data_IF_323879589236
#
_entry.id   IF_323879589236
#
_cell.length_a   1.000
_cell.length_b   1.000
_cell.length_c   1.000
_cell.angle_alpha   90.00
_cell.angle_beta   90.00
_cell.angle_gamma   90.00
#
_symmetry.space_group_name_H-M   'P 1'
#
loop_
_entity.id
_entity.type
_entity.pdbx_description
1 polymer ?
#
# COMPACT_ATOMS: atom_id res chain seq x y z
N UNK A 1 -41.13 -65.31 28.27
CA UNK A 1 -39.73 -65.55 28.95
C UNK A 1 -38.71 -64.89 27.63
N UNK A 2 -38.07 -63.75 28.05
CA UNK A 2 -37.29 -62.99 26.58
C UNK A 2 -36.24 -63.54 26.55
N UNK A 3 -35.95 -64.54 25.22
CA UNK A 3 -34.33 -65.45 25.01
C UNK A 3 -33.44 -64.32 25.10
N UNK A 4 -32.80 -64.70 26.09
CA UNK A 4 -31.35 -63.89 26.76
C UNK A 4 -30.38 -64.03 25.67
N UNK A 5 -30.41 -65.17 24.92
CA UNK A 5 -29.45 -65.34 24.00
C UNK A 5 -29.15 -63.91 22.58
N UNK A 6 -30.70 -63.63 21.98
CA UNK A 6 -30.85 -62.31 21.39
C UNK A 6 -30.68 -61.01 21.95
N UNK A 7 -30.47 -61.15 23.56
CA UNK A 7 -30.32 -59.56 24.13
C UNK A 7 -28.61 -59.13 24.32
N UNK A 8 -28.03 -60.02 24.41
CA UNK A 8 -26.56 -60.38 24.38
C UNK A 8 -25.93 -60.17 22.74
N UNK A 9 -26.95 -60.31 21.77
CA UNK A 9 -25.92 -59.89 19.98
C UNK A 9 -26.07 -58.51 20.41
N UNK A 10 -27.43 -58.42 20.43
CA UNK A 10 -27.51 -56.51 19.96
C UNK A 10 -26.99 -55.71 21.31
N UNK A 11 -26.54 -56.15 22.11
CA UNK A 11 -25.43 -55.27 22.82
C UNK A 11 -23.82 -55.09 22.46
N UNK A 12 -23.86 -56.58 22.02
CA UNK A 12 -21.76 -56.19 21.49
C UNK A 12 -21.75 -55.40 19.88
N UNK A 13 -23.19 -55.34 19.37
CA UNK A 13 -23.16 -54.63 17.77
C UNK A 13 -23.44 -53.04 18.08
N UNK A 14 -24.27 -52.62 19.27
CA UNK A 14 -24.69 -51.01 19.37
C UNK A 14 -23.24 -50.56 20.05
N UNK A 15 -22.32 -51.22 20.92
CA UNK A 15 -21.15 -50.82 21.28
C UNK A 15 -19.93 -50.50 19.94
N UNK A 16 -19.78 -51.41 19.43
CA UNK A 16 -18.97 -51.14 18.22
C UNK A 16 -18.91 -50.18 17.22
N UNK A 17 -20.41 -50.34 16.76
CA UNK A 17 -21.01 -49.15 15.96
C UNK A 17 -20.82 -48.18 15.75
N UNK A 18 -21.17 -47.55 17.31
CA UNK A 18 -21.50 -46.39 17.89
C UNK A 18 -19.91 -45.60 17.55
N UNK A 19 -18.52 -46.61 17.91
CA UNK A 19 -17.40 -45.91 18.19
C UNK A 19 -16.98 -45.64 16.47
N UNK A 20 -17.10 -46.38 15.36
CA UNK A 20 -17.01 -46.48 14.29
C UNK A 20 -17.71 -45.11 13.20
N UNK A 21 -18.52 -44.74 13.86
CA UNK A 21 -19.91 -43.93 13.55
C UNK A 21 -19.15 -42.28 13.74
N UNK A 22 -18.65 -42.39 15.00
CA UNK A 22 -17.76 -41.06 15.72
C UNK A 22 -16.40 -40.86 14.63
N UNK A 23 -15.75 -41.74 14.73
CA UNK A 23 -14.41 -41.85 13.91
C UNK A 23 -14.57 -41.08 12.63
N UNK A 24 -15.46 -41.71 12.11
CA UNK A 24 -16.09 -41.32 10.37
C UNK A 24 -16.82 -39.81 10.65
N UNK A 25 -17.31 -39.69 11.75
CA UNK A 25 -17.36 -37.98 12.32
C UNK A 25 -16.97 -37.14 12.35
N UNK A 26 -16.29 -37.82 12.95
CA UNK A 26 -14.26 -36.91 12.92
C UNK A 26 -13.65 -37.25 11.99
N UNK A 27 -13.18 -37.31 10.96
CA UNK A 27 -12.71 -38.01 9.66
C UNK A 27 -13.76 -36.80 8.75
N UNK A 28 -14.23 -36.54 8.86
CA UNK A 28 -15.90 -35.48 7.67
C UNK A 28 -14.96 -33.75 8.89
N UNK A 29 -14.97 -34.27 9.89
CA UNK A 29 -14.61 -32.74 10.83
C UNK A 29 -12.95 -32.15 10.01
N UNK A 30 -12.04 -33.41 10.08
CA UNK A 30 -11.03 -32.54 9.55
C UNK A 30 -10.70 -32.62 8.56
N UNK A 31 -11.47 -33.12 7.33
CA UNK A 31 -11.48 -32.40 6.09
C UNK A 31 -12.35 -31.41 5.74
N UNK A 32 -12.96 -30.62 6.42
CA UNK A 32 -14.07 -29.24 6.72
C UNK A 32 -12.66 -28.25 6.55
N UNK A 33 -11.67 -28.10 7.07
CA UNK A 33 -10.60 -27.20 7.02
C UNK A 33 -9.82 -26.22 5.52
N UNK A 34 -11.44 -25.83 4.84
CA UNK A 34 -11.06 -24.77 3.53
C UNK A 34 -9.57 -24.15 4.02
N UNK A 35 -8.85 -24.28 2.85
CA UNK A 35 -7.48 -23.46 2.62
C UNK A 35 -8.25 -21.92 2.67
N UNK A 36 -8.24 -20.86 3.99
CA UNK A 36 -8.02 -19.76 3.79
C UNK A 36 -6.57 -19.63 3.75
N UNK A 37 -6.38 -19.28 2.74
CA UNK A 37 -4.85 -18.79 2.41
C UNK A 37 -4.45 -18.04 3.15
N UNK A 38 -3.69 -18.20 4.84
CA UNK A 38 -3.24 -18.00 5.79
C UNK A 38 -2.28 -16.51 4.95
N UNK A 39 -2.94 -15.52 4.88
CA UNK A 39 -2.03 -14.26 3.73
C UNK A 39 -0.78 -13.47 5.44
N UNK A 40 0.39 -13.79 5.32
CA UNK A 40 1.09 -13.08 6.46
C UNK A 40 0.88 -11.51 6.71
N UNK A 41 1.05 -11.27 8.28
CA UNK A 41 1.03 -9.66 8.39
C UNK A 41 1.83 -9.17 7.33
N UNK A 42 2.50 -9.31 6.69
CA UNK A 42 3.61 -8.62 5.91
C UNK A 42 2.71 -8.82 4.14
N UNK A 43 2.24 -9.43 3.81
CA UNK A 43 1.73 -9.46 2.82
C UNK A 43 0.04 -8.39 2.95
N UNK A 44 -0.60 -8.75 3.64
CA UNK A 44 -1.69 -7.83 4.39
C UNK A 44 -1.33 -6.07 3.77
N UNK A 45 -0.34 -6.23 4.67
CA UNK A 45 0.47 -4.44 5.12
C UNK A 45 0.87 -4.04 3.10
N UNK A 46 1.69 -5.23 2.52
CA UNK A 46 2.57 -4.57 1.33
C UNK A 46 0.85 -4.37 0.15
N UNK A 47 -0.29 -5.25 0.21
CA UNK A 47 -1.38 -5.31 -0.30
C UNK A 47 -2.25 -3.62 0.02
N UNK A 48 -2.20 -3.27 0.89
CA UNK A 48 -2.67 -1.98 2.14
C UNK A 48 -1.80 -0.94 1.05
N UNK A 49 -0.13 -1.05 1.43
CA UNK A 49 0.44 -0.05 0.94
C UNK A 49 0.55 0.20 -0.73
N UNK A 50 0.42 -0.67 -1.43
CA UNK A 50 -0.02 -0.68 -2.70
C UNK A 50 -1.06 -0.08 -3.28
N UNK A 51 -2.41 -0.33 -3.15
CA UNK A 51 -3.45 0.26 -3.04
C UNK A 51 -3.49 1.73 -2.75
N UNK A 52 -2.74 2.22 -1.48
CA UNK A 52 -2.36 3.61 -1.06
C UNK A 52 -1.70 4.06 -2.24
N UNK A 53 -0.92 3.55 -2.89
CA UNK A 53 0.38 3.91 -3.91
C UNK A 53 -0.63 3.90 -4.95
N UNK A 54 -1.05 3.86 -5.39
CA UNK A 54 -1.81 3.57 -6.53
C UNK A 54 -2.68 4.84 -6.50
N UNK A 55 -3.80 5.01 -5.32
CA UNK A 55 -4.24 6.16 -5.29
C UNK A 55 -4.02 7.50 -5.00
N UNK A 56 -2.55 7.62 -4.54
CA UNK A 56 -1.49 8.52 -4.46
C UNK A 56 -0.82 8.98 -5.91
N UNK A 57 -0.59 8.20 -6.82
CA UNK A 57 0.10 8.37 -7.74
C UNK A 57 -0.66 8.71 -9.18
N UNK A 58 -1.60 7.62 -8.95
CA UNK A 58 -2.64 8.19 -10.25
C UNK A 58 -3.49 9.15 -10.59
N UNK A 59 -2.74 10.25 -11.28
CA UNK A 59 -3.66 11.44 -10.72
C UNK A 59 -3.36 12.01 -12.45
N UNK A 60 -4.49 13.00 -12.31
CA UNK A 60 -4.33 13.67 -13.76
C UNK A 60 -3.56 14.81 -13.28
N UNK A 61 -3.74 15.85 -12.51
CA UNK A 61 -2.76 16.91 -11.35
C UNK A 61 -2.55 16.65 -9.95
N UNK A 62 -1.46 17.16 -9.60
CA UNK A 62 -1.55 17.30 -8.43
C UNK A 62 -2.85 17.74 -7.16
N UNK A 63 -3.45 16.87 -6.89
CA UNK A 63 -4.35 17.47 -5.55
C UNK A 63 -6.01 16.83 -6.80
N UNK A 64 -5.70 15.96 -7.85
CA UNK A 64 -7.19 15.79 -8.43
C UNK A 64 -7.65 14.58 -7.79
N UNK A 65 -6.60 13.66 -7.17
CA UNK A 65 -7.02 12.29 -6.66
C UNK A 65 -6.89 12.63 -4.94
N UNK A 66 -7.35 13.99 -4.22
CA UNK A 66 -7.21 13.91 -3.13
C UNK A 66 -8.37 12.92 -2.47
N UNK A 67 -9.85 12.45 -2.95
CA UNK A 67 -10.55 11.68 -2.35
C UNK A 67 -10.21 10.22 -2.40
N UNK A 68 -9.29 10.10 -3.29
CA UNK A 68 -9.08 8.35 -3.79
C UNK A 68 -8.17 8.04 -2.30
N UNK A 69 -6.98 9.04 -2.12
CA UNK A 69 -5.85 8.84 -0.89
C UNK A 69 -6.17 9.14 0.58
N UNK A 70 -7.51 10.04 0.48
CA UNK A 70 -7.64 10.53 1.59
C UNK A 70 -8.25 9.31 2.68
N UNK A 71 -8.80 8.14 2.48
CA UNK A 71 -9.57 6.95 2.95
C UNK A 71 -8.18 6.06 3.84
N UNK A 72 -7.09 6.53 3.49
CA UNK A 72 -5.61 5.85 4.08
C UNK A 72 -4.73 6.51 5.29
N UNK A 73 -5.31 7.45 4.69
CA UNK A 73 -4.87 9.02 5.53
C UNK A 73 -5.23 8.95 6.96
N UNK A 74 -4.57 9.11 8.63
CA UNK A 74 -4.84 10.17 9.46
C UNK A 74 -5.81 11.40 8.98
N UNK A 75 -6.70 12.33 9.92
CA UNK A 75 -6.81 13.36 9.36
C UNK A 75 -5.68 14.45 9.42
N UNK A 76 -4.92 14.09 10.48
CA UNK A 76 -3.50 15.43 10.18
C UNK A 76 -2.86 15.09 8.84
N UNK A 77 -2.16 14.13 8.57
CA UNK A 77 -1.79 13.63 7.35
C UNK A 77 -2.12 13.75 6.15
N UNK A 78 -3.64 13.60 5.95
CA UNK A 78 -4.40 14.00 5.30
C UNK A 78 -4.30 16.11 4.81
N UNK A 79 -4.61 16.69 6.14
CA UNK A 79 -4.53 17.71 6.12
C UNK A 79 -2.87 18.34 5.97
N UNK A 80 -1.87 17.82 6.09
CA UNK A 80 -0.41 18.03 5.54
C UNK A 80 -0.35 18.10 4.39
N UNK A 81 -0.32 16.95 3.74
CA UNK A 81 -0.86 16.29 2.00
C UNK A 81 -1.42 17.83 1.53
N UNK A 82 -2.34 18.16 1.97
CA UNK A 82 -3.00 19.25 0.78
C UNK A 82 -2.14 20.54 1.30
N UNK A 83 -1.94 21.00 2.69
CA UNK A 83 -0.73 21.95 2.67
C UNK A 83 0.68 21.89 1.77
N UNK A 84 1.29 20.68 1.93
CA UNK A 84 2.52 20.50 0.69
C UNK A 84 1.78 20.63 -0.77
N UNK A 85 0.41 19.84 -1.17
CA UNK A 85 -0.12 20.62 -2.41
C UNK A 85 -0.45 21.95 -3.19
N UNK A 86 -0.86 22.02 -1.79
CA UNK A 86 -1.32 23.94 -2.02
C UNK A 86 0.38 24.96 -1.65
N UNK A 87 1.15 24.48 -1.48
CA UNK A 87 2.79 24.87 -1.53
C UNK A 87 2.69 25.87 -2.72
N UNK A 88 3.20 26.93 -3.19
CA UNK A 88 3.85 28.02 -4.21
C UNK A 88 5.03 27.44 -4.84
N UNK A 89 5.90 26.83 -4.12
CA UNK A 89 7.20 26.51 -5.08
C UNK A 89 6.79 24.76 -5.46
N UNK A 90 6.16 24.29 -4.60
CA UNK A 90 5.55 23.04 -5.66
C UNK A 90 4.70 22.62 -6.46
N UNK A 91 3.64 23.87 -6.14
CA UNK A 91 2.47 24.04 -7.99
C UNK A 91 3.40 24.54 -8.81
N UNK A 92 4.73 25.74 -8.62
CA UNK A 92 5.35 25.86 -9.88
C UNK A 92 6.19 25.00 -10.40
N UNK A 93 6.91 23.83 -9.81
CA UNK A 93 7.65 22.83 -9.78
C UNK A 93 6.70 22.08 -10.63
N UNK A 94 5.10 21.49 -10.15
CA UNK A 94 4.48 20.53 -10.38
C UNK A 94 3.83 20.94 -11.95
N UNK A 95 3.83 22.40 -12.25
CA UNK A 95 2.89 23.10 -13.06
C UNK A 95 2.77 22.34 -14.63
N UNK A 96 4.09 21.77 -14.74
CA UNK A 96 3.92 21.15 -16.35
C UNK A 96 3.78 19.51 -16.49
N UNK A 97 3.73 19.36 -14.98
CA UNK A 97 3.35 17.68 -14.87
C UNK A 97 1.93 17.34 -15.02
N UNK A 98 1.26 16.18 -15.40
CA UNK A 98 0.23 15.88 -15.38
C UNK A 98 0.12 14.13 -16.07
N UNK A 99 -1.08 13.41 -16.02
CA UNK A 99 -1.43 12.29 -16.23
C UNK A 99 -0.46 11.54 -15.22
N UNK A 100 0.00 11.28 -14.24
CA UNK A 100 0.47 10.68 -13.37
C UNK A 100 -0.02 9.08 -13.17
N UNK A 101 0.92 8.05 -13.47
CA UNK A 101 0.71 6.88 -13.60
C UNK A 101 1.52 6.09 -12.76
N UNK A 102 1.08 5.10 -11.58
CA UNK A 102 1.69 4.45 -10.83
C UNK A 102 2.16 2.80 -11.73
N UNK A 103 3.58 2.16 -11.54
CA UNK A 103 3.83 1.32 -12.09
C UNK A 103 4.04 0.40 -11.03
N UNK A 104 5.36 0.10 -10.19
CA UNK A 104 5.41 -0.27 -9.91
C UNK A 104 6.07 0.07 -8.13
N UNK A 105 6.24 -0.79 -6.98
CA UNK A 105 7.03 -0.63 -5.85
C UNK A 105 7.73 -1.50 -5.41
N UNK A 106 8.76 -1.64 -4.76
CA UNK A 106 9.40 -2.30 -4.07
C UNK A 106 9.31 -1.91 -2.27
N UNK A 107 8.65 -2.53 -1.68
CA UNK A 107 8.02 -2.65 -0.56
C UNK A 107 8.80 -3.21 0.48
N UNK A 108 9.05 -2.75 1.61
CA UNK A 108 9.50 -3.26 2.91
C UNK A 108 8.48 -3.30 4.09
N UNK A 109 8.51 -3.89 5.08
CA UNK A 109 7.25 -3.91 5.91
C UNK A 109 8.11 -4.10 6.91
N UNK A 110 8.52 -2.92 7.96
CA UNK A 110 8.94 -2.70 9.82
C UNK A 110 8.14 -3.91 10.40
N UNK A 111 8.87 -4.63 10.96
CA UNK A 111 8.04 -5.74 11.79
C UNK A 111 8.31 -5.17 13.20
N UNK A 112 9.23 -4.38 13.83
CA UNK A 112 9.19 -3.78 14.92
C UNK A 112 8.36 -2.67 15.27
N UNK A 113 8.65 -1.91 14.07
CA UNK A 113 7.88 -0.34 14.28
C UNK A 113 6.91 -0.40 12.93
N UNK A 114 5.45 0.57 13.79
CA UNK A 114 4.56 1.09 12.08
C UNK A 114 5.13 1.39 11.47
N UNK A 115 5.87 0.90 10.28
CA UNK A 115 6.65 1.79 9.55
C UNK A 115 6.86 1.00 7.77
N UNK A 116 6.21 1.67 6.98
CA UNK A 116 6.46 0.94 5.93
C UNK A 116 7.75 1.85 4.86
N UNK A 117 8.59 1.20 3.77
CA UNK A 117 9.79 2.01 3.31
C UNK A 117 8.57 1.60 1.76
N UNK A 118 9.22 2.33 1.23
CA UNK A 118 8.45 1.96 -0.36
C UNK A 118 9.01 2.62 -1.52
N UNK A 119 9.56 2.18 -2.49
CA UNK A 119 10.84 2.85 -3.64
C UNK A 119 9.25 2.85 -4.96
N UNK A 120 8.64 3.97 -4.77
CA UNK A 120 7.92 3.71 -6.44
C UNK A 120 7.87 4.09 -7.58
N UNK A 121 7.53 3.73 -8.63
CA UNK A 121 8.16 3.87 -9.75
C UNK A 121 6.71 4.48 -10.37
N UNK A 122 7.03 5.49 -10.99
CA UNK A 122 5.61 6.09 -11.86
C UNK A 122 5.97 6.91 -13.06
N UNK A 123 5.39 7.06 -14.16
CA UNK A 123 5.04 7.56 -15.29
C UNK A 123 4.19 8.83 -15.14
N UNK A 124 4.96 10.43 -15.35
CA UNK A 124 3.83 11.57 -15.95
C UNK A 124 4.25 12.43 -17.11
N UNK A 125 3.66 13.02 -17.87
CA UNK A 125 2.96 13.97 -19.14
C UNK A 125 4.24 15.52 -18.89
N UNK A 126 4.95 15.32 -19.03
CA UNK A 126 5.35 16.74 -19.11
C UNK A 126 4.95 17.39 -20.13
N UNK A 127 4.31 18.46 -20.22
CA UNK A 127 3.68 19.61 -20.91
C UNK A 127 4.61 20.36 -21.15
N UNK A 128 4.77 21.22 -22.82
CA UNK A 128 5.91 22.28 -22.99
C UNK A 128 5.20 23.60 -22.88
N UNK A 129 5.41 24.56 -22.40
CA UNK A 129 4.79 25.80 -22.22
C UNK A 129 4.74 26.38 -23.59
N UNK A 130 4.54 26.21 -24.95
CA UNK A 130 4.38 26.56 -25.99
C UNK A 130 3.37 27.24 -26.00
N UNK A 131 2.81 28.80 -26.20
CA UNK A 131 2.29 29.84 -26.37
C UNK A 131 2.47 30.39 -27.87
N UNK A 132 2.39 29.18 -28.74
CA UNK A 132 2.20 30.62 -30.55
C UNK A 132 0.98 29.15 -30.92
N UNK A 133 0.28 30.46 -31.09
CA UNK A 133 -0.85 29.80 -32.21
C UNK A 133 -1.22 28.56 -32.66
N UNK A 134 0.49 28.19 -33.80
CA UNK A 134 0.61 27.18 -34.83
C UNK A 134 1.41 26.11 -34.16
N UNK A 135 2.24 26.25 -32.96
CA UNK A 135 2.86 25.32 -31.99
C UNK A 135 2.02 24.02 -31.66
N UNK A 136 1.84 23.26 -31.69
CA UNK A 136 1.14 22.06 -31.02
C UNK A 136 1.83 21.47 -29.83
N UNK A 137 0.90 22.01 -28.57
CA UNK A 137 1.43 21.60 -27.23
C UNK A 137 2.34 19.81 -27.33
N UNK A 138 3.65 19.94 -27.12
CA UNK A 138 4.32 18.87 -27.03
C UNK A 138 4.50 18.32 -25.42
N UNK A 139 4.05 16.97 -25.91
CA UNK A 139 4.30 16.18 -24.26
C UNK A 139 4.53 15.03 -24.83
N UNK A 140 5.93 15.07 -23.53
CA UNK A 140 7.05 14.04 -23.19
C UNK A 140 6.43 13.11 -21.87
N UNK A 141 6.46 12.11 -22.13
CA UNK A 141 6.32 10.81 -21.05
C UNK A 141 7.72 10.94 -20.20
N UNK A 142 7.80 10.85 -19.31
CA UNK A 142 9.13 10.37 -18.25
C UNK A 142 8.58 9.90 -17.13
N UNK A 143 9.08 8.72 -16.75
CA UNK A 143 9.28 7.48 -16.09
C UNK A 143 10.06 8.39 -14.45
N UNK A 144 10.03 8.22 -13.63
CA UNK A 144 10.65 8.73 -12.34
C UNK A 144 10.26 7.80 -11.44
N UNK A 145 10.94 7.68 -10.46
CA UNK A 145 11.16 6.82 -9.40
C UNK A 145 11.84 7.81 -7.91
N UNK A 146 11.15 7.65 -6.59
CA UNK A 146 11.80 7.96 -5.42
C UNK A 146 10.98 7.13 -4.45
N UNK A 147 11.72 6.96 -2.87
CA UNK A 147 11.56 6.15 -2.32
C UNK A 147 10.33 6.85 -0.84
N UNK A 148 9.77 6.51 -0.28
CA UNK A 148 8.90 7.02 0.88
C UNK A 148 8.91 6.07 1.83
N UNK A 149 9.11 6.71 3.69
CA UNK A 149 9.13 6.10 4.72
C UNK A 149 7.38 6.35 4.81
N UNK A 150 6.29 5.51 5.17
CA UNK A 150 4.86 5.42 5.69
C UNK A 150 5.29 5.33 7.22
N UNK A 151 5.13 6.16 7.57
CA UNK A 151 4.06 5.67 9.35
C UNK A 151 3.16 5.59 9.51
N UNK A 152 2.69 4.64 10.33
CA UNK A 152 0.98 4.09 10.09
C UNK A 152 1.19 4.13 11.87
N UNK A 153 -0.68 4.05 12.42
CA UNK A 153 -1.30 4.74 13.32
C UNK A 153 -2.72 3.70 13.65
N UNK A 154 -2.69 2.96 14.57
CA UNK A 154 -4.13 2.88 14.66
C UNK A 154 -5.18 3.94 15.04
N UNK A 155 -6.44 3.89 14.63
CA UNK A 155 -7.22 4.92 14.58
C UNK A 155 -9.10 4.14 14.17
N UNK A 156 -9.31 4.18 15.48
CA UNK A 156 -10.46 3.35 15.30
C UNK A 156 -10.47 1.99 14.59
N UNK A 157 -9.74 1.08 15.46
CA UNK A 157 -9.14 -0.33 15.03
C UNK A 157 -8.79 -0.57 13.53
N UNK A 158 -8.78 0.85 12.67
CA UNK A 158 -8.20 0.88 11.48
C UNK A 158 -6.59 1.29 11.37
N UNK A 159 -5.53 0.48 10.57
CA UNK A 159 -4.12 1.16 10.34
C UNK A 159 -4.08 2.29 9.30
N UNK A 160 -4.04 3.35 9.79
CA UNK A 160 -3.81 4.47 8.49
C UNK A 160 -2.55 5.15 8.59
N UNK A 161 -2.13 5.90 7.66
CA UNK A 161 -0.63 6.78 7.12
C UNK A 161 -0.65 7.84 8.14
N UNK A 162 0.03 7.83 9.27
CA UNK A 162 -0.24 9.55 10.21
C UNK A 162 1.09 9.96 9.54
N UNK A 163 2.44 9.84 8.75
CA UNK A 163 3.00 10.45 7.95
C UNK A 163 4.02 9.86 6.93
N UNK A 164 3.87 10.89 6.17
CA UNK A 164 4.99 10.51 4.90
C UNK A 164 5.95 11.05 4.13
N UNK A 165 7.39 10.57 4.68
CA UNK A 165 8.08 11.24 4.43
C UNK A 165 9.06 10.82 3.62
N UNK A 166 9.88 11.48 2.37
CA UNK A 166 10.42 11.21 1.36
C UNK A 166 12.15 10.53 1.99
N UNK A 167 12.19 9.41 1.34
CA UNK A 167 13.59 9.03 1.61
C UNK A 167 14.97 8.78 0.85
N UNK A 168 15.95 8.60 0.96
CA UNK A 168 16.85 7.79 0.04
C UNK A 168 17.53 6.55 0.65
N UNK A 169 16.92 5.52 -0.37
CA UNK A 169 17.25 4.07 0.06
C UNK A 169 18.26 3.58 -0.55
N UNK A 170 18.72 4.53 -1.67
CA UNK A 170 20.26 4.26 -2.32
C UNK A 170 21.36 3.50 -1.82
N UNK A 171 22.39 2.49 -1.61
CA UNK A 171 23.18 2.72 -0.97
C UNK A 171 24.49 3.91 -1.44
N UNK A 172 24.96 4.38 0.37
CA UNK A 172 26.18 5.36 0.03
C UNK A 172 27.36 5.07 -0.21
N UNK A 173 27.51 5.00 -1.88
CA UNK A 173 28.84 4.61 -2.56
C UNK A 173 28.72 4.64 -3.92
N UNK A 174 27.42 5.06 -4.78
CA UNK A 174 27.04 5.38 -5.76
C UNK A 174 27.53 6.82 -5.70
N UNK A 175 28.82 7.35 -5.72
CA UNK A 175 28.93 8.78 -5.78
C UNK A 175 28.72 9.15 -7.65
N UNK A 176 27.73 10.03 -7.77
CA UNK A 176 26.54 10.50 -8.72
C UNK A 176 25.20 10.71 -9.03
N UNK A 177 24.48 10.49 -7.96
CA UNK A 177 23.14 10.72 -7.72
C UNK A 177 22.87 11.80 -7.33
N UNK A 178 22.33 12.94 -7.97
CA UNK A 178 21.87 13.80 -7.86
C UNK A 178 20.53 13.62 -7.23
N UNK A 179 20.58 13.75 -5.43
CA UNK A 179 19.40 13.63 -4.83
C UNK A 179 18.11 14.37 -5.85
N UNK A 180 17.07 13.40 -6.42
CA UNK A 180 15.58 14.19 -6.41
C UNK A 180 15.08 15.03 -5.23
N UNK A 181 15.71 15.87 -5.18
CA UNK A 181 15.27 16.68 -4.20
C UNK A 181 13.16 17.27 -4.12
N UNK A 182 12.80 16.68 -5.71
CA UNK A 182 11.86 16.88 -6.05
C UNK A 182 10.54 15.84 -6.29
N UNK A 183 10.96 15.15 -5.40
CA UNK A 183 9.24 14.34 -4.54
C UNK A 183 8.40 15.26 -4.28
N UNK A 184 7.11 14.86 -5.03
CA UNK A 184 6.01 15.51 -3.77
C UNK A 184 6.10 15.02 -2.32
N UNK A 185 6.16 15.92 -1.73
CA UNK A 185 6.11 16.18 0.04
C UNK A 185 7.76 16.40 0.45
N UNK A 186 8.59 16.56 0.11
CA UNK A 186 10.18 17.22 0.79
C UNK A 186 10.38 18.92 0.70
N UNK A 187 10.15 19.24 1.10
CA UNK A 187 10.87 21.02 1.32
C UNK A 187 12.06 20.76 1.88
N UNK A 188 13.11 20.66 1.60
CA UNK A 188 14.41 21.20 2.25
C UNK A 188 14.46 22.55 2.20
N UNK A 189 14.38 23.11 3.44
CA UNK A 189 14.21 24.86 3.93
C UNK A 189 15.49 25.36 4.06
N UNK A 190 16.94 24.14 4.12
CA UNK A 190 18.03 24.65 4.18
C UNK A 190 18.84 25.28 2.83
N UNK A 191 18.16 25.07 1.92
CA UNK A 191 19.09 25.21 0.35
C UNK A 191 18.24 26.50 -0.09
N UNK A 192 17.10 27.08 0.11
CA UNK A 192 16.31 27.73 0.03
C UNK A 192 17.26 29.71 0.02
N UNK A 193 18.37 29.50 1.59
CA UNK A 193 19.08 30.92 1.40
C UNK A 193 20.46 31.06 1.43
N UNK A 194 20.02 29.87 -0.08
CA UNK A 194 21.55 30.16 -0.99
C UNK A 194 21.57 30.75 -2.16
N UNK A 195 21.12 32.47 -1.40
CA UNK A 195 20.98 33.55 -3.31
C UNK A 195 22.76 33.18 -3.72
N UNK A 196 22.41 32.96 -5.21
CA UNK A 196 22.97 34.42 -6.02
C UNK A 196 22.69 34.12 -7.27
#
# INVERSE_FOLDING_TARGET
MIDERKVKFFKLIGLGGGIVLILLLMFFWQSGHKNSSNESNSQIASRQVTEFLKAYFNKDKVGSNREDYQPYLTKQAYQEELANEEDPGFKVRTSLMQNFRYKSAKIYVGTEEPVVFATVTYDYDSVSQKKREEDQQKTVRTTNSYSLKLTYKEVDGKQLIDKIEIVNLNPVGEAGQQTDEYAPGVINLEDMNKEE
#
